data_IF_844521969142
#
_entry.id   IF_844521969142
#
_cell.length_a   1.000
_cell.length_b   1.000
_cell.length_c   1.000
_cell.angle_alpha   90.00
_cell.angle_beta   90.00
_cell.angle_gamma   90.00
#
_symmetry.space_group_name_H-M   'P 1'
#
loop_
_entity.id
_entity.type
_entity.pdbx_description
1 polymer ?
#
# COMPACT_ATOMS: atom_id res chain seq x y z
N UNK A 1 -19.91 -23.17 -6.22
CA UNK A 1 -19.40 -22.12 -5.79
C UNK A 1 -18.08 -22.19 -4.48
N UNK A 2 -18.17 -23.46 -3.76
CA UNK A 2 -16.91 -23.77 -2.76
C UNK A 2 -16.54 -24.76 -3.49
N UNK A 3 -16.46 -25.07 -4.90
CA UNK A 3 -15.90 -26.24 -5.13
C UNK A 3 -14.94 -25.16 -6.32
N UNK A 4 -15.52 -24.29 -6.98
CA UNK A 4 -15.19 -23.26 -7.92
C UNK A 4 -14.11 -22.43 -7.26
N UNK A 5 -14.30 -22.02 -5.83
CA UNK A 5 -13.48 -21.24 -5.01
C UNK A 5 -12.19 -22.09 -4.41
N UNK A 6 -12.57 -23.65 -4.59
CA UNK A 6 -11.01 -24.37 -3.79
C UNK A 6 -10.28 -24.66 -5.21
N UNK A 7 -10.67 -24.76 -6.70
CA UNK A 7 -10.23 -24.64 -7.54
C UNK A 7 -9.26 -23.68 -8.00
N UNK A 8 -9.76 -21.98 -8.04
CA UNK A 8 -8.76 -21.15 -8.10
C UNK A 8 -8.02 -20.71 -6.70
N UNK A 9 -8.46 -21.02 -5.75
CA UNK A 9 -6.81 -21.52 -4.71
C UNK A 9 -6.02 -22.28 -5.42
N UNK A 10 -6.24 -23.25 -5.66
CA UNK A 10 -5.25 -24.33 -6.31
C UNK A 10 -4.46 -23.71 -7.13
N UNK A 11 -4.61 -22.77 -8.10
CA UNK A 11 -4.25 -22.64 -9.57
C UNK A 11 -3.39 -21.33 -8.50
N UNK A 12 -3.40 -20.75 -7.65
CA UNK A 12 -2.67 -19.79 -7.06
C UNK A 12 -2.70 -18.32 -7.90
N UNK A 13 -1.73 -17.19 -7.25
CA UNK A 13 -2.09 -15.70 -7.05
C UNK A 13 -1.84 -15.87 -9.12
N UNK A 14 -2.88 -15.03 -9.41
CA UNK A 14 -2.59 -14.45 -10.70
C UNK A 14 -2.96 -12.99 -10.82
N UNK A 15 -3.27 -12.43 -12.01
CA UNK A 15 -3.93 -11.12 -12.05
C UNK A 15 -5.11 -10.95 -11.87
N UNK A 16 -5.91 -12.15 -11.68
CA UNK A 16 -7.25 -11.84 -11.15
C UNK A 16 -7.85 -11.93 -9.82
N UNK A 17 -6.83 -12.96 -9.47
CA UNK A 17 -6.71 -13.81 -7.91
C UNK A 17 -5.66 -13.53 -6.68
N UNK A 18 -6.18 -12.97 -5.66
CA UNK A 18 -5.01 -12.66 -4.82
C UNK A 18 -5.45 -13.06 -3.68
N UNK A 19 -4.51 -13.91 -2.91
CA UNK A 19 -3.97 -15.09 -1.70
C UNK A 19 -3.73 -14.40 -0.91
N UNK A 20 -4.41 -13.98 0.74
CA UNK A 20 -3.80 -13.60 1.66
C UNK A 20 -4.41 -13.94 2.91
N UNK A 21 -3.04 -14.57 3.60
CA UNK A 21 -3.88 -15.43 5.21
C UNK A 21 -3.90 -15.19 6.20
N UNK A 22 -3.69 -13.41 5.87
CA UNK A 22 -4.93 -11.82 6.74
C UNK A 22 -4.35 -11.05 6.29
N UNK A 23 -5.48 -10.27 6.34
CA UNK A 23 -5.06 -8.70 6.42
C UNK A 23 -6.00 -7.79 7.54
N UNK A 24 -4.78 -6.80 8.12
CA UNK A 24 -5.27 -5.80 8.41
C UNK A 24 -5.00 -4.42 9.00
N UNK A 25 -4.32 -4.33 7.66
CA UNK A 25 -4.11 -2.57 7.40
C UNK A 25 -5.37 -2.24 6.13
N UNK A 26 -6.01 -1.83 6.64
CA UNK A 26 -7.33 -1.25 5.44
C UNK A 26 -6.25 -0.19 4.16
N UNK A 27 -5.53 0.04 4.37
CA UNK A 27 -4.62 0.98 3.06
C UNK A 27 -4.47 0.18 2.29
N UNK A 28 -3.80 -1.35 3.06
CA UNK A 28 -3.29 -1.90 2.21
C UNK A 28 -4.52 -2.79 1.14
N UNK A 29 -5.71 -3.17 1.69
CA UNK A 29 -6.56 -3.49 0.69
C UNK A 29 -7.71 -2.43 0.44
N UNK A 30 -7.33 -0.99 0.15
CA UNK A 30 -8.00 -0.52 -0.82
C UNK A 30 -6.99 -0.06 -1.89
N UNK A 31 -5.48 -0.23 -1.89
CA UNK A 31 -4.40 -0.68 -2.16
C UNK A 31 -4.71 -2.27 -3.34
N UNK A 32 -5.31 -3.13 -2.94
CA UNK A 32 -5.86 -3.82 -4.05
C UNK A 32 -6.96 -3.72 -4.39
N UNK A 33 -8.09 -3.92 -3.72
CA UNK A 33 -9.23 -3.53 -4.53
C UNK A 33 -9.37 -2.27 -5.82
N UNK A 34 -8.55 -1.73 -5.66
CA UNK A 34 -8.32 -0.12 -6.53
C UNK A 34 -7.54 -0.62 -8.08
N UNK A 35 -6.41 -1.30 -7.68
CA UNK A 35 -5.88 -1.79 -8.25
C UNK A 35 -6.32 -3.10 -9.41
N UNK A 36 -6.77 -4.04 -8.80
CA UNK A 36 -8.10 -4.33 -9.97
C UNK A 36 -9.17 -4.01 -10.16
N UNK A 37 -9.85 -3.28 -9.78
CA UNK A 37 -10.58 -2.16 -10.18
C UNK A 37 -10.33 -1.46 -11.67
N UNK A 38 -9.22 -1.30 -11.37
CA UNK A 38 -8.56 -0.34 -12.84
C UNK A 38 -8.03 -1.54 -13.66
N UNK A 39 -8.00 -2.79 -13.16
CA UNK A 39 -7.76 -3.72 -14.22
C UNK A 39 -8.54 -4.27 -14.78
N UNK A 40 -8.68 -5.47 -14.86
CA UNK A 40 -9.85 -6.57 -15.17
C UNK A 40 -10.57 -7.13 -14.30
N UNK A 41 -10.66 -6.42 -12.94
CA UNK A 41 -11.52 -6.83 -11.83
C UNK A 41 -10.77 -8.35 -11.61
N UNK A 42 -11.68 -9.00 -10.41
CA UNK A 42 -10.75 -10.34 -9.93
C UNK A 42 -11.63 -11.00 -8.06
N UNK A 43 -10.83 -11.41 -7.92
CA UNK A 43 -10.65 -11.69 -6.19
C UNK A 43 -9.69 -11.40 -5.18
N UNK A 44 -10.40 -11.29 -4.27
CA UNK A 44 -9.27 -10.95 -3.05
C UNK A 44 -9.58 -12.28 -2.07
N UNK A 45 -8.88 -13.40 -1.59
CA UNK A 45 -8.96 -14.36 -0.86
C UNK A 45 -8.34 -14.29 0.06
N UNK A 46 -9.09 -14.28 1.61
CA UNK A 46 -8.51 -13.81 2.42
C UNK A 46 -8.71 -15.21 3.29
N UNK A 47 -7.73 -15.69 3.97
CA UNK A 47 -7.71 -17.31 5.25
C UNK A 47 -6.84 -18.01 4.50
N UNK A 48 -6.23 -17.90 3.14
CA UNK A 48 -5.08 -18.92 2.45
C UNK A 48 -4.35 -18.66 2.57
N UNK A 49 -2.96 -19.62 2.71
CA UNK A 49 -1.65 -19.22 2.66
C UNK A 49 -0.76 -19.63 1.65
N UNK A 50 -0.04 -18.97 0.69
CA UNK A 50 0.65 -19.49 0.19
C UNK A 50 2.00 -20.40 0.31
N UNK A 51 2.32 -22.21 -0.07
CA UNK A 51 1.43 -22.59 -0.81
C UNK A 51 0.16 -23.06 -0.41
N UNK A 52 -0.96 -22.82 -1.34
CA UNK A 52 -2.18 -23.17 -1.08
C UNK A 52 -2.74 -24.10 0.08
N UNK A 53 -3.17 -23.82 1.51
CA UNK A 53 -3.35 -24.11 2.35
C UNK A 53 -4.99 -23.18 3.09
N UNK A 54 -5.46 -23.69 3.05
CA UNK A 54 -6.35 -22.88 4.35
C UNK A 54 -6.56 -22.99 5.71
N UNK A 55 -5.98 -21.61 6.16
CA UNK A 55 -5.65 -21.16 7.54
C UNK A 55 -6.94 -20.60 7.89
N UNK A 56 -7.91 -20.09 7.52
CA UNK A 56 -8.98 -19.58 8.14
C UNK A 56 -8.76 -17.87 8.21
N UNK A 57 -9.64 -17.23 8.60
CA UNK A 57 -10.11 -15.92 8.53
C UNK A 57 -10.99 -15.50 9.70
N UNK A 58 -10.64 -14.46 10.15
CA UNK A 58 -11.29 -13.72 11.35
C UNK A 58 -12.56 -12.99 10.51
N UNK A 59 -13.67 -13.13 10.22
CA UNK A 59 -14.66 -12.60 9.85
C UNK A 59 -14.87 -11.16 9.91
N UNK A 60 -14.90 -10.95 11.36
CA UNK A 60 -15.81 -9.69 12.16
C UNK A 60 -14.13 -8.75 11.65
N UNK A 61 -13.20 -9.45 12.00
CA UNK A 61 -11.67 -8.03 11.57
C UNK A 61 -11.64 -7.30 10.23
N UNK A 62 -12.20 -9.09 9.48
CA UNK A 62 -12.01 -8.74 7.69
C UNK A 62 -13.13 -7.74 7.71
N UNK A 63 -13.84 -8.68 8.06
CA UNK A 63 -15.68 -7.15 7.22
C UNK A 63 -15.21 -5.16 7.91
N UNK A 64 -14.46 -5.44 8.84
CA UNK A 64 -14.18 -4.17 9.09
C UNK A 64 -13.18 -3.15 8.54
N UNK A 65 -11.96 -4.07 8.33
CA UNK A 65 -11.16 -3.75 7.13
C UNK A 65 -11.42 -3.41 6.06
N UNK A 66 -12.25 -4.24 5.58
CA UNK A 66 -12.92 -3.72 4.38
C UNK A 66 -13.90 -2.77 4.04
N UNK A 67 -14.93 -2.18 5.27
CA UNK A 67 -15.24 -1.02 5.11
C UNK A 67 -14.42 0.18 5.32
N UNK A 68 -13.53 -0.04 6.32
CA UNK A 68 -12.52 1.02 6.11
C UNK A 68 -11.80 1.19 4.87
N UNK A 69 -11.42 0.09 4.31
CA UNK A 69 -10.67 -0.28 3.28
C UNK A 69 -11.60 0.77 1.88
N UNK A 70 -12.83 0.62 1.61
CA UNK A 70 -14.12 1.30 1.26
C UNK A 70 -13.83 2.84 1.04
N UNK A 71 -13.77 2.98 2.63
CA UNK A 71 -13.77 4.35 2.42
C UNK A 71 -12.48 5.26 1.94
N UNK A 72 -11.60 4.56 1.60
CA UNK A 72 -10.27 5.00 1.34
C UNK A 72 -10.39 4.77 -0.69
N UNK A 73 -11.12 4.80 -1.03
CA UNK A 73 -11.79 4.81 -2.44
C UNK A 73 -12.25 5.63 -2.97
N UNK A 74 -11.82 6.21 -4.16
CA UNK A 74 -12.50 7.47 -4.62
C UNK A 74 -12.52 7.07 -6.36
N UNK A 75 -13.58 6.95 -7.01
CA UNK A 75 -15.08 6.51 -7.35
C UNK A 75 -15.14 4.95 -6.19
N UNK A 76 -16.04 5.06 -5.17
CA UNK A 76 -16.14 3.78 -4.52
C UNK A 76 -16.12 2.95 -5.97
N UNK A 77 -16.19 1.53 -5.83
CA UNK A 77 -15.88 0.62 -6.83
C UNK A 77 -16.51 -0.29 -6.59
N UNK A 78 -17.77 -1.06 -7.45
CA UNK A 78 -18.44 -2.24 -7.09
C UNK A 78 -17.80 -3.68 -6.65
N UNK A 79 -18.51 -3.58 -5.67
CA UNK A 79 -17.20 -5.02 -4.79
C UNK A 79 -18.25 -5.50 -4.21
N UNK A 80 -18.05 -6.95 -3.56
CA UNK A 80 -18.78 -7.76 -3.03
C UNK A 80 -18.29 -8.77 -2.18
N UNK A 81 -18.88 -8.58 -1.18
CA UNK A 81 -17.91 -9.57 0.03
C UNK A 81 -18.18 -10.81 0.39
N UNK A 82 -18.14 -11.91 0.27
CA UNK A 82 -18.66 -13.14 0.51
C UNK A 82 -17.95 -14.21 1.80
N UNK A 83 -18.50 -14.71 2.52
CA UNK A 83 -17.93 -15.45 3.40
C UNK A 83 -18.36 -16.84 2.64
N UNK A 84 -16.99 -18.18 2.54
CA UNK A 84 -17.26 -19.31 2.38
C UNK A 84 -16.47 -20.35 3.45
N UNK A 85 -17.29 -21.46 3.70
CA UNK A 85 -16.43 -22.25 4.44
C UNK A 85 -15.67 -23.13 3.81
N UNK A 86 -14.41 -23.66 3.73
CA UNK A 86 -13.69 -24.68 3.14
C UNK A 86 -13.01 -25.01 4.19
N UNK A 87 -13.00 -26.58 4.06
CA UNK A 87 -12.10 -27.34 5.17
C UNK A 87 -12.78 -26.73 6.73
N UNK A 88 -13.82 -27.03 6.75
CA UNK A 88 -14.23 -26.53 8.22
C UNK A 88 -13.47 -24.91 8.59
N UNK A 89 -12.77 -24.30 7.99
CA UNK A 89 -12.10 -22.66 7.88
C UNK A 89 -13.52 -21.80 7.40
N UNK A 90 -13.38 -20.39 8.24
CA UNK A 90 -13.83 -19.36 7.19
C UNK A 90 -13.00 -19.24 5.99
N UNK A 91 -13.25 -18.63 5.08
CA UNK A 91 -12.78 -18.10 3.70
C UNK A 91 -13.42 -16.64 3.60
N UNK A 92 -13.11 -15.60 3.56
CA UNK A 92 -13.60 -14.16 3.46
C UNK A 92 -13.22 -14.27 1.68
N UNK A 93 -13.85 -13.82 0.60
CA UNK A 93 -13.75 -13.77 -0.94
C UNK A 93 -14.28 -11.88 -1.05
N UNK A 94 -13.67 -11.67 -1.56
CA UNK A 94 -13.83 -9.88 -2.23
C UNK A 94 -14.20 -10.24 -3.49
N UNK A 95 -15.38 -10.15 -4.01
CA UNK A 95 -14.96 -10.17 -5.34
C UNK A 95 -14.98 -8.35 -5.64
N UNK A 96 -14.41 -7.86 -6.70
CA UNK A 96 -13.95 -6.86 -7.40
C UNK A 96 -14.04 -6.72 -8.99
N UNK A 97 -15.45 -5.82 -9.16
CA UNK A 97 -15.51 -5.69 -10.53
C UNK A 97 -14.81 -4.33 -11.32
N UNK A 98 -14.54 -4.51 -12.56
CA UNK A 98 -13.29 -3.73 -13.44
C UNK A 98 -14.34 -2.60 -13.43
N UNK A 99 -14.10 -1.20 -12.89
CA UNK A 99 -14.45 -0.25 -12.97
C UNK A 99 -14.15 0.62 -14.18
N UNK A 100 -15.29 1.50 -14.66
CA UNK A 100 -15.03 1.99 -16.08
C UNK A 100 -14.42 3.70 -15.40
N UNK A 101 -14.37 3.86 -14.61
CA UNK A 101 -13.87 5.01 -14.34
C UNK A 101 -12.48 4.64 -13.15
N UNK A 102 -11.53 5.86 -13.08
CA UNK A 102 -10.14 5.58 -12.39
C UNK A 102 -10.24 5.59 -11.16
N UNK A 103 -9.92 4.33 -10.82
CA UNK A 103 -10.30 3.81 -8.96
C UNK A 103 -9.01 4.76 -7.99
N UNK A 104 -8.89 5.51 -7.66
CA UNK A 104 -7.98 6.31 -6.50
C UNK A 104 -8.18 5.68 -5.05
N UNK A 105 -7.27 5.24 -4.47
CA UNK A 105 -6.62 4.69 -3.04
C UNK A 105 -5.75 5.86 -2.77
N UNK A 106 -6.21 6.83 -1.33
CA UNK A 106 -5.62 7.59 -1.12
C UNK A 106 -5.01 9.05 -1.94
N UNK A 107 -5.47 9.21 -2.88
CA UNK A 107 -5.54 9.98 -4.20
C UNK A 107 -3.94 9.17 -5.30
N UNK A 108 -3.95 7.95 -5.35
CA UNK A 108 -3.44 7.44 -5.68
C UNK A 108 -3.90 6.29 -6.73
N UNK A 109 -3.65 6.15 -7.83
CA UNK A 109 -4.34 5.19 -8.51
C UNK A 109 -2.55 4.20 -8.65
N UNK A 110 -3.89 2.55 -8.56
CA UNK A 110 -2.61 1.33 -8.45
C UNK A 110 -3.74 0.56 -9.69
N UNK A 111 -2.71 -0.13 -10.37
CA UNK A 111 -2.88 -1.44 -11.72
C UNK A 111 -2.55 -2.79 -10.84
N UNK A 112 -3.22 -3.78 -11.60
CA UNK A 112 -2.83 -4.90 -11.38
C UNK A 112 -2.07 -5.22 -12.68
N UNK A 113 -0.68 -5.76 -12.36
CA UNK A 113 0.06 -6.64 -13.46
C UNK A 113 0.65 -7.27 -13.02
N UNK A 114 0.12 -9.12 -13.62
CA UNK A 114 0.76 -10.13 -12.91
C UNK A 114 0.00 -10.14 -11.71
N UNK A 115 0.77 -10.92 -10.65
CA UNK A 115 0.31 -10.32 -9.11
C UNK A 115 0.54 -9.23 -8.67
N UNK A 116 1.57 -8.06 -9.08
CA UNK A 116 1.38 -7.30 -8.58
C UNK A 116 0.65 -6.50 -8.29
N UNK A 117 0.54 -5.29 -7.34
CA UNK A 117 -0.48 -4.37 -7.85
C UNK A 117 0.74 -3.04 -7.41
N UNK A 118 0.86 -2.10 -8.83
CA UNK A 118 1.78 -1.46 -8.81
C UNK A 118 1.32 0.17 -8.79
N UNK A 119 1.89 1.09 -8.72
CA UNK A 119 1.30 2.75 -9.22
C UNK A 119 1.49 2.46 -10.28
N UNK A 120 -0.08 2.98 -10.98
CA UNK A 120 -0.29 3.18 -12.45
C UNK A 120 0.30 4.71 -13.14
N UNK A 121 1.52 4.17 -14.39
CA UNK A 121 1.79 5.71 -15.02
C UNK A 121 0.71 6.09 -15.99
N UNK A 122 1.38 7.27 -16.15
CA UNK A 122 0.27 8.96 -16.77
C UNK A 122 -0.50 8.01 -17.86
N UNK A 123 0.16 7.41 -18.67
CA UNK A 123 0.23 7.08 -20.00
C UNK A 123 -1.17 5.72 -19.59
N UNK A 124 -1.09 5.00 -18.66
CA UNK A 124 -2.11 4.37 -18.18
C UNK A 124 -3.37 4.79 -17.75
N UNK A 125 -3.26 6.01 -16.99
CA UNK A 125 -4.22 6.84 -16.57
C UNK A 125 -5.00 7.88 -17.66
N UNK A 126 -4.29 7.94 -18.46
CA UNK A 126 -4.81 8.77 -19.73
C UNK A 126 -5.90 7.52 -20.25
N UNK A 127 -5.57 6.43 -20.40
CA UNK A 127 -6.60 5.25 -20.98
C UNK A 127 -8.06 5.39 -20.28
N UNK A 128 -8.06 5.27 -19.17
CA UNK A 128 -8.93 5.42 -18.34
C UNK A 128 -10.06 6.42 -18.15
N UNK A 129 -9.57 7.81 -18.80
CA UNK A 129 -9.98 8.85 -19.09
C UNK A 129 -10.85 9.74 -19.82
N UNK A 130 -12.43 9.79 -19.95
CA UNK A 130 -12.62 10.35 -20.43
C UNK A 130 -12.33 11.29 -21.90
N UNK A 131 -12.24 11.09 -22.95
CA UNK A 131 -11.75 11.97 -24.44
C UNK A 131 -12.70 13.86 -24.11
N UNK A 132 -13.46 13.79 -23.28
CA UNK A 132 -14.05 15.02 -22.23
C UNK A 132 -13.74 14.65 -21.31
N UNK A 133 -13.22 15.24 -20.28
CA UNK A 133 -13.54 14.86 -18.92
C UNK A 133 -14.79 15.88 -18.01
N UNK A 134 -15.33 14.57 -17.40
CA UNK A 134 -16.81 15.51 -16.79
C UNK A 134 -16.43 15.53 -15.32
N UNK A 135 -17.06 16.30 -14.64
CA UNK A 135 -16.62 17.15 -13.83
C UNK A 135 -16.45 15.93 -12.01
N UNK A 136 -16.41 14.92 -12.65
CA UNK A 136 -16.46 14.03 -11.60
C UNK A 136 -14.90 13.44 -11.77
N UNK A 137 -14.50 13.77 -12.74
CA UNK A 137 -13.24 12.96 -13.11
C UNK A 137 -12.32 13.91 -13.33
N UNK A 138 -12.18 15.19 -13.35
CA UNK A 138 -11.40 16.91 -13.22
C UNK A 138 -11.03 16.42 -11.45
N UNK A 139 -12.25 16.45 -10.78
CA UNK A 139 -11.82 16.22 -9.37
C UNK A 139 -11.28 14.87 -8.94
N UNK A 140 -10.85 13.88 -9.39
CA UNK A 140 -10.30 12.68 -8.96
C UNK A 140 -9.04 13.05 -9.70
N UNK A 141 -8.64 13.46 -10.94
CA UNK A 141 -7.58 13.68 -11.08
C UNK A 141 -6.62 15.15 -10.30
N UNK A 142 -7.44 16.32 -9.86
CA UNK A 142 -7.15 17.46 -8.74
C UNK A 142 -6.85 16.49 -7.67
N UNK A 143 -7.63 15.30 -7.44
CA UNK A 143 -7.07 14.59 -6.00
C UNK A 143 -6.14 13.81 -6.32
N UNK A 144 -5.48 13.16 -7.08
CA UNK A 144 -4.44 12.69 -7.54
C UNK A 144 -3.24 13.22 -7.65
N UNK A 145 -3.20 14.57 -8.22
CA UNK A 145 -2.25 15.65 -8.40
C UNK A 145 -2.06 16.05 -6.54
N UNK A 146 -2.87 16.44 -5.65
CA UNK A 146 -2.54 16.88 -4.80
C UNK A 146 -1.97 15.99 -3.40
N UNK A 147 -2.67 14.45 -3.60
CA UNK A 147 -2.08 13.50 -2.95
C UNK A 147 -0.62 13.34 -3.72
N UNK A 148 0.11 13.11 -4.73
CA UNK A 148 1.51 13.06 -5.17
C UNK A 148 2.24 14.29 -5.05
N UNK A 149 1.70 15.71 -4.56
CA UNK A 149 2.22 16.73 -4.25
C UNK A 149 2.41 16.89 -2.60
N UNK A 150 1.66 16.29 -2.21
CA UNK A 150 1.78 15.53 -0.25
C UNK A 150 2.86 14.58 -0.22
N UNK A 151 3.57 13.80 -1.56
CA UNK A 151 4.28 12.98 -1.06
C UNK A 151 5.26 13.30 -1.51
N UNK A 152 5.37 14.18 -2.19
CA UNK A 152 6.85 14.99 -2.44
C UNK A 152 7.03 15.73 -1.29
N UNK A 153 6.43 16.67 -0.92
CA UNK A 153 6.67 17.39 0.46
C UNK A 153 7.18 16.64 1.45
N UNK A 154 5.98 15.72 1.46
CA UNK A 154 7.15 14.45 2.99
C UNK A 154 8.06 13.70 2.74
N UNK A 155 8.56 13.75 1.74
CA UNK A 155 9.80 12.84 1.23
C UNK A 155 10.63 14.18 1.76
N UNK A 156 10.67 15.17 1.19
CA UNK A 156 11.58 16.46 0.78
C UNK A 156 11.51 17.01 2.30
N UNK A 157 10.52 16.82 3.51
CA UNK A 157 10.74 16.79 4.53
C UNK A 157 11.30 15.97 5.53
N UNK A 158 11.36 14.65 4.64
CA UNK A 158 12.17 13.44 5.75
C UNK A 158 13.68 13.37 5.08
N UNK A 159 13.59 13.93 3.96
CA UNK A 159 14.93 14.14 3.47
C UNK A 159 15.98 15.22 3.96
N UNK A 160 15.45 16.62 4.63
CA UNK A 160 15.72 17.39 4.90
C UNK A 160 16.14 17.10 6.49
N UNK A 161 15.06 16.26 7.48
CA UNK A 161 15.49 15.66 8.56
C UNK A 161 16.72 14.95 8.96
N UNK A 162 16.40 14.31 7.56
CA UNK A 162 17.41 13.32 7.74
C UNK A 162 19.14 14.15 7.17
N UNK A 163 19.39 15.34 6.58
CA UNK A 163 20.31 15.81 6.63
C UNK A 163 20.32 16.83 7.70
N UNK A 164 19.65 17.23 8.42
CA UNK A 164 20.03 18.07 9.83
C UNK A 164 20.16 17.65 10.82
N UNK A 165 19.94 16.03 10.88
CA UNK A 165 21.13 15.11 11.88
C UNK A 165 22.08 14.74 11.40
N UNK A 166 22.55 14.25 10.13
CA UNK A 166 23.46 13.90 10.05
C UNK A 166 24.81 15.10 10.23
N UNK A 167 23.89 16.24 10.12
CA UNK A 167 25.02 17.88 10.26
C UNK A 167 25.08 17.55 11.97
N UNK A 168 24.32 17.49 12.46
CA UNK A 168 24.49 17.97 14.19
C UNK A 168 25.15 16.57 14.82
N UNK A 169 25.05 15.45 14.23
CA UNK A 169 25.94 14.32 14.58
C UNK A 169 28.02 15.08 14.20
N UNK A 170 27.74 15.33 12.94
CA UNK A 170 29.35 15.63 12.68
C UNK A 170 29.66 16.79 13.30
N UNK A 171 28.89 17.78 13.40
CA UNK A 171 29.33 18.94 14.64
C UNK A 171 30.02 18.39 16.08
N UNK A 172 28.63 17.64 16.53
CA UNK A 172 29.14 16.42 17.95
C UNK A 172 30.24 16.11 18.35
N UNK A 173 30.56 15.57 17.23
CA UNK A 173 31.95 14.09 16.61
C UNK A 173 32.99 15.22 16.64
N UNK A 174 32.99 15.93 16.10
CA UNK A 174 34.41 17.07 15.85
C UNK A 174 34.69 17.91 17.67
N UNK A 175 33.49 18.13 17.65
CA UNK A 175 33.13 18.98 19.35
C UNK A 175 34.00 18.03 20.36
N UNK A 176 33.48 16.88 20.40
CA UNK A 176 33.94 15.46 21.38
C UNK A 176 35.50 15.18 21.24
N UNK A 177 36.23 15.29 19.57
CA UNK A 177 37.11 15.08 19.15
C UNK A 177 38.47 15.96 19.63
N UNK A 178 37.85 16.62 19.46
CA UNK A 178 38.80 18.28 19.81
C UNK A 178 38.86 18.29 21.39
N UNK A 179 38.06 18.24 22.54
CA UNK A 179 37.72 18.28 24.16
C UNK A 179 38.97 17.07 24.06
N UNK A 180 38.81 16.17 23.59
CA UNK A 180 40.04 14.88 24.05
C UNK A 180 41.35 15.15 23.64
N UNK A 181 40.92 15.60 22.19
CA UNK A 181 42.63 16.60 21.57
C UNK A 181 43.63 17.04 22.75
N UNK A 182 42.36 18.11 23.25
CA UNK A 182 43.12 19.08 24.27
C UNK A 182 43.36 18.72 25.72
N UNK A 183 42.10 17.67 26.14
CA UNK A 183 42.65 16.72 27.53
C UNK A 183 43.92 16.01 27.07
N UNK A 184 44.62 15.31 26.45
CA UNK A 184 45.54 14.78 25.63
C UNK A 184 46.82 15.54 26.28
N UNK A 185 46.89 16.64 25.22
CA UNK A 185 47.77 17.98 25.58
C UNK A 185 48.14 18.41 26.55
N UNK A 186 46.59 18.74 27.72
CA UNK A 186 46.80 19.39 28.66
C UNK A 186 47.78 18.20 30.11
N UNK A 187 47.68 16.86 30.11
CA UNK A 187 47.93 15.84 30.55
C UNK A 187 49.40 16.02 30.28
N UNK A 188 49.79 15.81 28.83
CA UNK A 188 51.52 15.58 28.24
C UNK A 188 52.10 16.91 29.03
N UNK A 189 51.61 18.30 29.50
CA UNK A 189 51.92 19.74 29.37
C UNK A 189 52.10 19.03 31.21
N UNK A 190 51.26 18.67 31.75
CA UNK A 190 51.58 18.38 33.40
C UNK A 190 52.70 17.80 33.79
N UNK A 191 52.55 16.27 32.70
CA UNK A 191 53.46 15.46 33.42
C UNK A 191 55.25 16.04 32.93
N UNK A 192 55.46 17.26 32.31
CA UNK A 192 56.49 17.61 31.62
C UNK A 192 57.39 18.54 33.19
N UNK A 193 56.82 19.13 33.82
CA UNK A 193 56.95 19.82 35.27
C UNK A 193 56.82 19.15 36.27
#
# INVERSE_FOLDING_TARGET
MQSEILELILAGESETLELKTFIRDPQLLAKLIGSFANAQGGKIVIGVKEPPEVVGADERLTRRVYEEALKRLVPKPSTKLSIIEAEEKCVVVIDVERSTELVLSEGRAFVRTGTLSQPMAWTQMRQHLPSQPGPATIESLTRAIEGQSKLIEEMHEQIRESNTWQARWKERGIGFALGILASVLASIAYARF
#
